data_IF_311678354122
#
_entry.id   IF_311678354122
#
_cell.length_a   1.000
_cell.length_b   1.000
_cell.length_c   1.000
_cell.angle_alpha   90.00
_cell.angle_beta   90.00
_cell.angle_gamma   90.00
#
_symmetry.space_group_name_H-M   'P 1'
#
loop_
_entity.id
_entity.type
_entity.pdbx_description
1 polymer ?
#
# COMPACT_ATOMS: atom_id res chain seq x y z
N UNK A 1 11.93 9.51 -5.07
CA UNK A 1 12.10 10.44 -4.17
C UNK A 1 12.92 10.35 -3.37
N UNK A 2 13.70 11.22 -2.66
CA UNK A 2 14.56 11.16 -1.71
C UNK A 2 14.65 10.15 -0.18
N UNK A 3 15.38 9.71 0.32
CA UNK A 3 14.53 8.47 1.45
C UNK A 3 14.01 9.42 2.70
N UNK A 4 15.06 10.43 2.84
CA UNK A 4 14.90 11.23 4.09
C UNK A 4 13.31 11.93 4.06
N UNK A 5 13.16 12.43 2.84
CA UNK A 5 12.00 13.53 2.57
C UNK A 5 11.03 12.24 3.33
N UNK A 6 11.13 11.52 2.24
CA UNK A 6 9.84 9.75 2.08
C UNK A 6 9.72 9.91 3.78
N UNK A 7 10.87 9.68 4.68
CA UNK A 7 10.71 9.51 6.04
C UNK A 7 9.51 10.38 6.44
N UNK A 8 10.35 12.11 6.59
CA UNK A 8 9.87 12.91 7.19
C UNK A 8 7.91 12.90 6.84
N UNK A 9 7.80 12.55 5.11
CA UNK A 9 6.37 12.88 5.29
C UNK A 9 5.45 11.44 6.10
N UNK A 10 6.32 10.07 6.17
CA UNK A 10 5.33 9.41 6.51
C UNK A 10 5.36 9.44 8.30
N UNK A 11 6.65 10.21 8.91
CA UNK A 11 6.14 10.45 10.16
C UNK A 11 5.18 11.54 10.36
N UNK A 12 5.33 12.25 9.58
CA UNK A 12 4.05 13.59 9.64
C UNK A 12 2.70 12.74 9.82
N UNK A 13 2.45 11.96 8.76
CA UNK A 13 1.10 11.11 8.27
C UNK A 13 1.03 10.25 9.46
N UNK A 14 1.97 9.89 10.36
CA UNK A 14 1.26 8.59 11.40
C UNK A 14 1.74 9.33 12.41
N UNK A 15 2.34 10.66 12.59
CA UNK A 15 2.33 11.03 14.26
C UNK A 15 1.09 11.12 14.97
N UNK A 16 -0.46 11.04 14.30
CA UNK A 16 -1.39 11.01 15.35
C UNK A 16 -1.51 9.63 15.43
N UNK A 17 -1.04 8.34 14.93
CA UNK A 17 -1.47 7.27 14.77
C UNK A 17 -0.24 6.45 16.34
N UNK A 18 -0.83 6.76 17.68
CA UNK A 18 -0.25 5.98 19.32
C UNK A 18 0.24 4.76 19.32
N UNK A 19 -0.54 3.97 18.52
CA UNK A 19 -0.65 2.67 18.76
C UNK A 19 0.82 2.40 18.09
N UNK A 20 0.96 0.89 18.45
CA UNK A 20 2.10 -0.11 18.34
C UNK A 20 2.00 -0.43 16.20
N UNK A 21 1.02 -0.16 16.28
CA UNK A 21 0.02 -0.32 14.47
C UNK A 21 0.59 0.59 13.75
N UNK A 22 0.10 2.20 14.30
CA UNK A 22 0.83 3.32 13.76
C UNK A 22 2.47 3.21 13.07
N UNK A 23 3.25 2.33 14.27
CA UNK A 23 5.00 2.27 13.93
C UNK A 23 4.88 1.32 12.54
N UNK A 24 3.87 0.19 12.51
CA UNK A 24 3.85 -0.39 11.60
C UNK A 24 3.36 -0.16 10.17
N UNK A 25 2.21 1.28 10.27
CA UNK A 25 2.15 1.71 8.98
C UNK A 25 3.21 3.17 8.58
N UNK A 26 3.93 3.40 9.02
CA UNK A 26 5.36 4.34 9.19
C UNK A 26 5.98 3.15 8.20
N UNK A 27 6.23 2.24 8.77
CA UNK A 27 7.46 1.08 8.00
C UNK A 27 6.81 0.34 6.61
N UNK A 28 5.34 0.17 6.60
CA UNK A 28 4.64 -0.35 5.62
C UNK A 28 4.71 1.56 3.98
N UNK A 29 4.06 2.19 4.67
CA UNK A 29 4.31 3.38 3.76
C UNK A 29 5.81 3.55 3.11
N UNK A 30 7.44 3.75 4.12
CA UNK A 30 8.42 3.78 3.98
C UNK A 30 9.08 2.72 3.01
N UNK A 31 8.57 1.58 3.21
CA UNK A 31 8.93 0.31 2.54
C UNK A 31 8.20 0.10 0.89
N UNK A 32 7.20 0.49 0.76
CA UNK A 32 6.14 0.17 -0.36
C UNK A 32 6.44 1.63 -1.29
N UNK A 33 6.66 2.84 -0.95
CA UNK A 33 6.46 3.97 -1.39
C UNK A 33 7.97 4.30 -1.86
N UNK A 34 8.95 3.72 -1.55
CA UNK A 34 10.34 4.19 -1.40
C UNK A 34 10.53 4.41 -3.22
N UNK A 35 10.13 3.17 -4.10
CA UNK A 35 10.44 3.59 -5.56
C UNK A 35 9.76 4.25 -6.66
N UNK A 36 9.03 5.44 -5.13
CA UNK A 36 8.19 6.11 -6.04
C UNK A 36 8.54 7.59 -6.36
N UNK A 37 8.26 8.33 -7.31
CA UNK A 37 9.10 9.68 -7.39
C UNK A 37 8.99 10.40 -6.43
N UNK A 38 7.50 11.12 -6.22
CA UNK A 38 6.80 12.09 -5.16
C UNK A 38 6.02 11.33 -4.48
N UNK A 39 5.66 11.09 -3.29
CA UNK A 39 4.88 10.77 -1.96
C UNK A 39 4.78 12.51 -1.81
N UNK A 40 3.30 12.10 -1.31
CA UNK A 40 2.26 13.46 -0.84
C UNK A 40 1.37 13.35 0.23
N UNK A 41 0.89 14.32 1.00
CA UNK A 41 -0.02 14.07 2.22
C UNK A 41 -1.26 14.38 1.19
N UNK A 42 -2.33 13.48 1.29
CA UNK A 42 -3.50 13.46 0.27
C UNK A 42 -4.60 13.27 1.46
N UNK A 43 -5.90 13.81 1.11
CA UNK A 43 -7.31 13.70 1.86
C UNK A 43 -8.48 13.08 0.60
N UNK A 44 -9.09 12.38 1.50
CA UNK A 44 -9.91 11.51 0.10
C UNK A 44 -11.12 12.10 0.63
N UNK A 45 -12.27 11.75 -0.41
CA UNK A 45 -13.71 12.54 -0.53
C UNK A 45 -14.33 12.68 1.13
N UNK A 46 -14.28 11.70 1.75
CA UNK A 46 -14.44 12.12 3.35
C UNK A 46 -14.07 12.80 4.21
N UNK A 47 -13.25 13.01 3.70
CA UNK A 47 -11.96 14.09 4.84
C UNK A 47 -10.72 12.92 5.36
N UNK A 48 -10.93 12.02 5.54
CA UNK A 48 -9.91 10.78 6.01
C UNK A 48 -8.00 11.14 5.13
N UNK A 49 -7.29 11.44 6.29
CA UNK A 49 -6.04 11.61 5.48
C UNK A 49 -5.42 10.23 5.42
N UNK A 50 -4.78 10.63 4.16
CA UNK A 50 -3.80 9.25 3.20
C UNK A 50 -2.58 9.69 2.88
N UNK A 51 -2.06 9.38 1.82
CA UNK A 51 -0.69 9.41 1.38
C UNK A 51 -0.63 9.07 -0.18
N UNK A 52 -0.53 9.69 -1.19
CA UNK A 52 -0.62 10.07 -2.81
C UNK A 52 0.70 9.29 -3.14
N UNK A 53 1.67 8.17 -3.80
CA UNK A 53 2.89 8.12 -4.34
C UNK A 53 3.14 8.37 -6.04
N UNK A 54 3.60 8.81 -6.03
CA UNK A 54 3.62 9.17 -7.96
C UNK A 54 4.24 8.56 -8.69
N UNK A 55 4.87 8.00 -9.50
CA UNK A 55 6.02 8.01 -10.45
C UNK A 55 5.66 8.53 -11.93
N UNK A 56 6.79 9.19 -12.47
CA UNK A 56 6.85 9.49 -14.13
C UNK A 56 6.54 8.61 -14.87
N UNK A 57 6.70 7.01 -14.72
CA UNK A 57 6.18 5.99 -15.58
C UNK A 57 4.47 5.82 -15.56
N UNK A 58 3.75 6.71 -15.11
CA UNK A 58 1.87 6.80 -14.64
C UNK A 58 1.74 5.65 -13.83
N UNK A 59 3.04 5.21 -12.86
CA UNK A 59 2.40 4.57 -11.42
C UNK A 59 1.56 5.25 -10.37
N UNK A 60 0.85 4.86 -9.67
CA UNK A 60 0.48 5.64 -8.43
C UNK A 60 0.51 4.25 -7.37
N UNK A 61 0.73 4.92 -6.50
CA UNK A 61 0.32 4.25 -4.91
C UNK A 61 -0.48 4.98 -3.95
N UNK A 62 -1.65 4.55 -3.77
CA UNK A 62 -2.49 5.02 -2.40
C UNK A 62 -2.50 4.51 -1.21
N UNK A 63 -2.27 5.12 -0.01
CA UNK A 63 -2.67 4.28 1.40
C UNK A 63 -3.32 5.11 1.94
N UNK A 64 -4.44 4.56 2.91
CA UNK A 64 -5.08 5.08 3.82
C UNK A 64 -5.21 4.11 5.04
N UNK A 65 -5.03 4.89 6.36
CA UNK A 65 -5.04 4.11 7.38
C UNK A 65 -5.01 5.31 8.47
N UNK A 66 -5.51 4.74 9.27
CA UNK A 66 -5.31 5.60 10.70
C UNK A 66 -4.59 4.95 11.69
N UNK A 67 -4.19 3.55 11.22
CA UNK A 67 -3.38 2.98 12.62
C UNK A 67 -4.11 2.16 13.58
N UNK A 68 -5.12 1.87 13.28
CA UNK A 68 -6.24 1.12 14.23
C UNK A 68 -6.48 -0.27 12.60
N UNK A 69 -6.96 -1.01 13.92
CA UNK A 69 -7.29 -2.64 12.89
C UNK A 69 -6.04 -3.09 13.06
N UNK A 70 -6.46 -4.60 11.78
CA UNK A 70 -5.28 -5.62 11.81
C UNK A 70 -4.59 -5.28 10.75
N UNK A 71 -5.37 -4.60 9.83
CA UNK A 71 -4.58 -4.19 8.56
C UNK A 71 -4.54 -3.11 8.16
N UNK A 72 -3.56 -2.73 6.75
CA UNK A 72 -3.74 -1.51 6.31
C UNK A 72 -3.56 -1.93 4.77
N UNK A 73 -4.18 -1.12 4.33
CA UNK A 73 -4.56 -1.05 2.48
C UNK A 73 -3.96 -0.38 1.72
N UNK A 74 -2.61 -0.80 0.85
CA UNK A 74 -1.97 -0.13 -0.47
C UNK A 74 -2.43 -0.28 -1.49
N UNK A 75 -3.69 0.72 -2.23
CA UNK A 75 -4.23 0.80 -3.61
C UNK A 75 -3.03 1.40 -4.42
N UNK A 76 -2.71 0.14 -5.60
CA UNK A 76 -1.58 0.47 -6.88
C UNK A 76 -2.48 0.75 -7.86
N UNK A 77 -1.96 1.42 -8.92
CA UNK A 77 -2.42 1.57 -10.10
C UNK A 77 -1.37 1.81 -11.53
N UNK A 78 -1.62 1.40 -12.79
CA UNK A 78 -0.81 1.58 -13.42
C UNK A 78 0.46 0.57 -13.53
N UNK A 79 1.29 0.39 -14.97
CA UNK A 79 1.50 1.49 -16.07
C UNK A 79 -0.17 0.96 -16.68
N UNK A 80 -0.54 0.24 -16.46
CA UNK A 80 -1.79 -0.47 -17.45
C UNK A 80 -3.30 0.57 -16.81
N UNK A 81 -3.42 1.37 -17.88
CA UNK A 81 -4.82 1.66 -17.28
C UNK A 81 -5.61 0.99 -16.73
N UNK A 82 -6.95 2.00 -15.64
CA UNK A 82 -8.18 1.29 -14.89
C UNK A 82 -7.88 -0.49 -14.15
N UNK A 83 -6.42 -0.74 -14.54
CA UNK A 83 -6.18 -1.75 -13.34
C UNK A 83 -5.81 -1.02 -11.92
N UNK A 84 -6.94 -1.53 -11.14
CA UNK A 84 -5.75 -0.79 -9.69
C UNK A 84 -5.82 -2.47 -8.69
N UNK A 85 -4.84 -2.87 -7.88
CA UNK A 85 -4.31 -3.79 -7.22
C UNK A 85 -4.34 -3.33 -5.88
N UNK A 86 -5.18 -3.59 -4.98
CA UNK A 86 -5.04 -3.32 -3.33
C UNK A 86 -4.49 -4.76 -2.74
N UNK A 87 -2.99 -4.21 -2.18
CA UNK A 87 -2.69 -5.35 -1.29
C UNK A 87 -3.10 -5.06 0.21
N UNK A 88 -3.70 -5.66 0.81
CA UNK A 88 -3.89 -5.62 2.33
C UNK A 88 -2.70 -5.95 3.18
N UNK A 89 -1.89 -5.54 4.42
CA UNK A 89 -0.75 -6.07 5.02
C UNK A 89 -1.34 -5.79 6.19
N UNK A 90 -0.49 -7.36 6.92
CA UNK A 90 -0.87 -7.65 8.55
C UNK A 90 -0.45 -6.58 9.41
N UNK A 91 -0.68 -5.67 9.90
CA UNK A 91 -0.01 -4.82 11.13
C UNK A 91 -0.18 -5.77 12.44
N UNK A 92 -0.79 -6.92 12.47
CA UNK A 92 0.08 -7.73 13.88
C UNK A 92 0.95 -7.96 13.96
N UNK A 93 1.69 -8.12 12.39
CA UNK A 93 3.05 -8.68 12.37
C UNK A 93 4.25 -7.53 12.04
N UNK A 94 5.66 -7.71 12.95
CA UNK A 94 6.47 -6.77 12.21
C UNK A 94 7.02 -6.61 10.97
N UNK A 95 6.73 -8.05 10.36
CA UNK A 95 6.95 -8.04 8.37
C UNK A 95 6.13 -7.44 7.77
N UNK A 96 5.04 -7.35 8.38
CA UNK A 96 4.01 -6.75 7.30
C UNK A 96 3.75 -7.45 5.75
N UNK A 97 3.23 -9.27 6.32
CA UNK A 97 3.10 -9.79 4.95
C UNK A 97 1.75 -9.35 4.64
N UNK A 98 2.10 -9.62 3.19
CA UNK A 98 0.61 -9.33 2.47
C UNK A 98 -0.77 -10.69 3.21
N UNK A 99 -1.91 -10.24 3.72
CA UNK A 99 -2.57 -10.87 3.41
C UNK A 99 -3.79 -10.99 2.06
N UNK A 100 -3.86 -10.57 1.51
CA UNK A 100 -4.59 -10.20 0.10
C UNK A 100 -4.00 -9.27 -1.10
N UNK A 101 -4.31 -9.85 -2.05
CA UNK A 101 -4.69 -8.95 -2.85
C UNK A 101 -5.77 -8.97 -3.59
N UNK A 102 -6.22 -7.81 -3.81
CA UNK A 102 -7.93 -7.50 -4.79
C UNK A 102 -7.50 -6.84 -5.82
N UNK A 103 -7.30 -7.41 -7.51
CA UNK A 103 -7.44 -6.45 -8.14
C UNK A 103 -8.30 -6.57 -9.40
N UNK A 104 -8.93 -5.40 -9.65
CA UNK A 104 -9.44 -4.66 -10.15
C UNK A 104 -9.38 -4.41 -11.51
N UNK A 105 -9.58 -5.46 -12.47
CA UNK A 105 -9.05 -5.18 -13.86
C UNK A 105 -10.43 -4.85 -14.88
N UNK A 106 -10.67 -4.31 -15.76
CA UNK A 106 -11.40 -3.70 -16.67
C UNK A 106 -12.33 -4.62 -17.22
N UNK A 107 -11.58 -5.67 -17.61
CA UNK A 107 -11.84 -6.56 -18.55
C UNK A 107 -12.39 -7.88 -17.64
N UNK A 108 -11.80 -7.95 -16.45
CA UNK A 108 -12.81 -8.55 -15.50
C UNK A 108 -13.97 -8.12 -14.49
N UNK A 109 -14.29 -7.16 -14.95
CA UNK A 109 -15.20 -6.53 -14.07
C UNK A 109 -16.68 -7.38 -14.52
N UNK A 110 -17.14 -7.11 -15.88
CA UNK A 110 -18.30 -7.85 -16.35
C UNK A 110 -18.27 -9.44 -16.22
N UNK A 111 -16.95 -9.74 -15.72
CA UNK A 111 -17.46 -11.59 -15.84
C UNK A 111 -17.39 -12.06 -14.76
N UNK A 112 -16.27 -11.55 -13.12
CA UNK A 112 -15.68 -12.25 -12.30
C UNK A 112 -15.99 -10.99 -10.93
N UNK A 113 -16.19 -9.61 -11.36
CA UNK A 113 -15.87 -8.75 -10.48
C UNK A 113 -14.50 -8.71 -9.68
N UNK A 114 -14.13 -7.64 -9.03
CA UNK A 114 -12.74 -7.54 -8.18
C UNK A 114 -12.47 -9.26 -8.09
N UNK A 115 -10.85 -9.51 -8.41
CA UNK A 115 -10.43 -10.89 -7.87
C UNK A 115 -9.46 -10.94 -6.70
N UNK A 116 -9.55 -11.84 -6.02
CA UNK A 116 -9.37 -11.86 -4.59
C UNK A 116 -8.09 -12.83 -4.44
N UNK A 117 -6.96 -12.49 -4.21
CA UNK A 117 -5.98 -13.38 -3.97
C UNK A 117 -5.44 -13.69 -2.82
N UNK A 118 -6.04 -14.71 -2.56
CA UNK A 118 -5.08 -14.98 -1.18
C UNK A 118 -3.63 -16.03 -1.16
N UNK A 119 -2.62 -15.38 -0.58
CA UNK A 119 -1.35 -16.46 -0.27
C UNK A 119 -1.93 -17.79 0.68
N UNK A 120 -1.33 -18.72 0.24
CA UNK A 120 -1.66 -19.90 1.16
C UNK A 120 -0.09 -19.80 1.71
N UNK A 121 -0.30 -20.08 2.92
CA UNK A 121 1.02 -20.53 4.03
C UNK A 121 2.22 -20.83 3.57
N UNK A 122 2.05 -21.49 2.48
CA UNK A 122 3.19 -22.04 1.71
C UNK A 122 3.74 -20.61 0.31
N UNK A 123 2.69 -20.04 -0.25
CA UNK A 123 3.64 -19.53 -1.06
C UNK A 123 3.98 -18.10 -0.74
N UNK A 124 3.66 -17.43 0.69
CA UNK A 124 3.78 -16.27 0.88
C UNK A 124 5.55 -15.57 1.27
N UNK A 125 6.51 -16.81 1.55
CA UNK A 125 7.75 -16.91 1.62
C UNK A 125 7.98 -16.18 0.48
N UNK A 126 7.81 -16.89 -0.67
CA UNK A 126 7.88 -16.73 -2.13
C UNK A 126 7.80 -15.81 -2.83
N UNK A 127 6.70 -15.33 -2.90
CA UNK A 127 5.88 -14.22 -3.20
C UNK A 127 6.69 -12.94 -2.69
N UNK A 128 6.58 -12.95 -1.12
CA UNK A 128 7.63 -11.67 -0.29
C UNK A 128 9.15 -11.68 -1.57
N UNK A 129 9.62 -12.97 -1.33
CA UNK A 129 10.91 -13.02 -1.94
C UNK A 129 10.81 -12.00 -3.20
N UNK A 130 10.04 -12.64 -4.25
CA UNK A 130 9.71 -12.19 -6.07
C UNK A 130 9.10 -10.67 -5.70
N UNK A 131 8.65 -9.88 -4.86
CA UNK A 131 7.83 -8.49 -4.44
C UNK A 131 8.49 -7.70 -3.81
N UNK A 132 10.02 -8.01 -3.73
CA UNK A 132 11.27 -7.18 -3.25
C UNK A 132 12.26 -6.32 -4.29
N UNK A 133 12.22 -5.32 -4.64
CA UNK A 133 12.92 -4.81 -5.32
C UNK A 133 14.44 -5.28 -5.53
N UNK A 134 15.19 -5.49 -6.74
CA UNK A 134 16.57 -5.89 -6.58
C UNK A 134 16.87 -4.95 -6.48
#
# INVERSE_FOLDING_TARGET
MDPERLDAVARTYTAPMTSIRGRRVHRLVTRRMADYDHVLPAVTADGTPALLALSADGRAAFCHSDGRGASADLVTCGPTLGVTVTSAHDLTKDSLPVLSWTVRHPGLLDVAGPLTITPSEADREEIEAALRPR
#
